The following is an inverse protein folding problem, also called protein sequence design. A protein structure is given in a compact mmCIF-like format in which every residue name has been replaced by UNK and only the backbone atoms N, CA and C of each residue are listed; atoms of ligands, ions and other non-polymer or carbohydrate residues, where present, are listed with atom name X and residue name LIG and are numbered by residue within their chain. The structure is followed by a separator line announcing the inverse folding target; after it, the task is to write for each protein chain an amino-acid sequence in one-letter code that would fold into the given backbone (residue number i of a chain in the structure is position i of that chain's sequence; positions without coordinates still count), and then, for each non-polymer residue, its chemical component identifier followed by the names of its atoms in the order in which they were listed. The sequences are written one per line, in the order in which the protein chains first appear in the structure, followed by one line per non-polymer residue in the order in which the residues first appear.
data_IF_550249455870
#
_entry.id   IF_550249455870
#
_cell.length_a   1.000
_cell.length_b   1.000
_cell.length_c   1.000
_cell.angle_alpha   90.00
_cell.angle_beta   90.00
_cell.angle_gamma   90.00
#
_symmetry.space_group_name_H-M   'P 1'
#
loop_
_entity.id
_entity.type
_entity.pdbx_description
1 polymer ?
#
# COMPACT_ATOMS: atom_id res chain seq x y z
N UNK A 1 -13.50 20.48 -14.71
CA UNK A 1 -12.87 18.98 -15.71
C UNK A 1 -12.91 18.13 -14.69
N UNK A 2 -13.00 17.04 -15.83
CA UNK A 2 -13.53 15.78 -15.23
C UNK A 2 -12.09 15.13 -14.45
N UNK A 3 -12.23 14.60 -13.28
CA UNK A 3 -11.39 14.03 -12.29
C UNK A 3 -10.76 13.04 -13.03
N UNK A 4 -9.30 12.72 -13.23
CA UNK A 4 -8.99 11.53 -13.87
C UNK A 4 -8.05 10.61 -13.29
N UNK A 5 -8.14 9.25 -12.93
CA UNK A 5 -7.28 8.43 -11.48
C UNK A 5 -5.70 8.43 -12.71
N UNK A 6 -4.83 8.03 -11.69
CA UNK A 6 -3.65 7.65 -12.08
C UNK A 6 -3.62 6.61 -13.15
N UNK A 7 -4.39 5.52 -12.78
CA UNK A 7 -4.55 4.55 -13.27
C UNK A 7 -5.04 4.69 -14.80
N UNK A 8 -5.96 5.92 -14.98
CA UNK A 8 -6.80 5.46 -16.08
C UNK A 8 -5.25 6.61 -17.56
N UNK A 9 -4.25 7.58 -17.12
CA UNK A 9 -3.08 7.59 -17.54
C UNK A 9 -2.25 6.71 -18.16
N UNK A 10 -1.85 5.43 -17.71
CA UNK A 10 -1.74 4.21 -17.98
C UNK A 10 -2.55 3.35 -19.55
N UNK A 11 -3.47 3.33 -19.05
CA UNK A 11 -4.44 3.05 -20.09
C UNK A 11 -4.84 3.59 -21.34
N UNK A 12 -4.63 5.10 -21.19
CA UNK A 12 -4.99 6.07 -22.40
C UNK A 12 -3.02 6.15 -22.78
N UNK A 13 -2.31 5.73 -22.42
CA UNK A 13 -0.94 5.55 -23.14
C UNK A 13 -0.94 4.44 -23.96
N UNK A 14 -1.44 3.42 -23.45
CA UNK A 14 -1.66 1.80 -23.93
C UNK A 14 -2.45 1.55 -24.96
N UNK A 15 -3.92 2.64 -24.65
CA UNK A 15 -4.76 2.22 -25.76
C UNK A 15 -5.56 3.41 -25.80
N UNK A 16 -6.10 4.46 -26.62
CA UNK A 16 -6.55 5.24 -26.32
C UNK A 16 -8.05 5.10 -26.49
N UNK A 17 -8.56 3.96 -27.62
CA UNK A 17 -9.59 3.54 -27.34
C UNK A 17 -10.31 2.78 -26.34
N UNK A 18 -9.66 1.66 -25.95
CA UNK A 18 -9.98 1.43 -24.97
C UNK A 18 -10.26 2.11 -23.45
N UNK A 19 -9.23 3.22 -23.21
CA UNK A 19 -9.78 4.36 -22.16
C UNK A 19 -10.92 4.60 -22.44
N UNK A 20 -11.39 5.14 -24.23
CA UNK A 20 -12.85 5.80 -23.84
C UNK A 20 -13.73 4.82 -23.70
N UNK A 21 -13.66 3.56 -24.02
CA UNK A 21 -14.71 2.69 -24.02
C UNK A 21 -14.67 2.24 -22.25
N UNK A 22 -14.14 2.76 -21.66
CA UNK A 22 -14.06 2.15 -20.53
C UNK A 22 -14.60 3.66 -19.47
N UNK A 23 -14.57 4.88 -20.26
CA UNK A 23 -15.09 6.00 -19.93
C UNK A 23 -16.27 5.98 -20.31
N UNK A 24 -17.26 5.31 -21.18
CA UNK A 24 -18.57 5.22 -21.84
C UNK A 24 -18.76 4.24 -20.87
N UNK A 25 -18.42 3.06 -19.73
CA UNK A 25 -19.13 2.41 -19.06
C UNK A 25 -18.98 0.75 -19.71
N UNK A 26 -18.05 1.35 -20.53
CA UNK A 26 -17.82 -0.54 -21.18
C UNK A 26 -17.15 -1.34 -20.12
N UNK A 27 -17.88 -2.41 -19.78
CA UNK A 27 -17.11 -3.37 -19.09
C UNK A 27 -15.74 -3.98 -19.82
N UNK A 28 -14.55 -4.46 -19.30
CA UNK A 28 -13.42 -5.57 -19.61
C UNK A 28 -14.25 -6.75 -19.59
N UNK A 29 -13.68 -7.60 -20.89
CA UNK A 29 -13.94 -8.92 -20.49
C UNK A 29 -13.29 -9.77 -19.56
N UNK A 30 -12.03 -9.32 -19.32
CA UNK A 30 -11.19 -10.12 -18.50
C UNK A 30 -11.42 -9.74 -17.07
N UNK A 31 -12.79 -9.58 -16.41
CA UNK A 31 -13.08 -9.63 -15.03
C UNK A 31 -12.38 -10.29 -14.42
N UNK A 32 -12.24 -11.74 -14.34
CA UNK A 32 -11.43 -12.54 -13.63
C UNK A 32 -10.04 -12.37 -13.03
N UNK A 33 -9.19 -11.86 -14.50
CA UNK A 33 -8.09 -11.74 -14.26
C UNK A 33 -7.75 -10.14 -12.92
N UNK A 34 -8.69 -8.93 -13.51
CA UNK A 34 -8.81 -7.86 -12.31
C UNK A 34 -9.55 -8.11 -10.93
N UNK A 35 -10.55 -9.10 -10.82
CA UNK A 35 -10.84 -9.79 -9.21
C UNK A 35 -9.98 -10.17 -8.94
N UNK A 36 -8.54 -11.42 -9.51
CA UNK A 36 -8.12 -12.12 -8.79
C UNK A 36 -7.00 -10.90 -8.41
N UNK A 37 -6.23 -10.13 -9.30
CA UNK A 37 -5.29 -9.01 -9.15
C UNK A 37 -5.89 -8.16 -7.87
N UNK A 38 -7.14 -7.65 -7.75
CA UNK A 38 -7.48 -7.04 -6.56
C UNK A 38 -7.39 -7.51 -5.54
N UNK A 39 -7.41 -9.11 -5.19
CA UNK A 39 -7.74 -10.25 -3.96
C UNK A 39 -5.76 -10.00 -3.68
N UNK A 40 -4.85 -10.43 -4.81
CA UNK A 40 -3.92 -10.25 -4.40
C UNK A 40 -3.27 -9.07 -3.72
N UNK A 41 -3.84 -7.88 -4.46
CA UNK A 41 -3.18 -6.50 -3.62
C UNK A 41 -4.00 -6.55 -2.36
N UNK A 42 -5.26 -6.91 -2.03
CA UNK A 42 -6.11 -7.15 -0.64
C UNK A 42 -4.71 -7.84 0.54
N UNK A 43 -4.55 -9.39 -0.11
CA UNK A 43 -3.44 -9.97 0.89
C UNK A 43 -2.03 -9.51 1.21
N UNK A 44 -1.87 -8.77 0.31
CA UNK A 44 -0.14 -8.22 -0.01
C UNK A 44 -0.28 -7.07 0.99
N UNK A 45 -1.63 -6.07 0.97
CA UNK A 45 -1.82 -5.08 1.70
C UNK A 45 -1.86 -5.11 3.50
N UNK A 46 -2.53 -6.66 3.64
CA UNK A 46 -2.72 -7.40 5.14
C UNK A 46 -1.17 -7.44 5.24
N UNK A 47 -0.33 -8.22 4.68
CA UNK A 47 0.93 -8.29 5.25
C UNK A 47 2.01 -7.26 5.67
N UNK A 48 1.48 -5.93 4.68
CA UNK A 48 2.51 -5.17 4.46
C UNK A 48 2.34 -4.02 5.50
N UNK A 49 0.89 -3.77 5.77
CA UNK A 49 0.62 -3.64 7.18
C UNK A 49 0.72 -4.34 8.53
N UNK A 50 0.73 -5.24 8.89
CA UNK A 50 1.64 -6.18 10.00
C UNK A 50 2.60 -6.09 10.06
N UNK A 51 3.88 -5.44 8.84
CA UNK A 51 4.92 -5.98 8.52
C UNK A 51 5.40 -4.62 9.29
N UNK A 52 4.77 -3.05 9.04
CA UNK A 52 4.64 -1.95 9.06
C UNK A 52 4.39 -1.90 10.59
N UNK A 53 3.13 -2.47 11.65
CA UNK A 53 2.85 -2.77 13.03
C UNK A 53 4.45 -3.28 13.32
N UNK A 54 4.55 -4.19 13.40
CA UNK A 54 5.55 -5.20 14.18
C UNK A 54 7.04 -4.21 13.67
N UNK A 55 7.70 -3.88 12.77
CA UNK A 55 8.48 -2.90 12.58
C UNK A 55 8.26 -1.51 13.76
N UNK A 56 7.34 -1.15 13.70
CA UNK A 56 7.12 0.33 14.89
C UNK A 56 7.15 -0.03 16.36
N UNK A 57 6.38 -1.37 16.40
CA UNK A 57 6.24 -1.59 17.65
C UNK A 57 8.26 -2.42 18.13
N UNK A 58 9.03 -2.96 16.87
CA UNK A 58 10.32 -3.24 17.17
C UNK A 58 11.15 -1.64 18.10
N UNK A 59 10.65 -0.79 16.87
CA UNK A 59 11.01 0.82 17.06
C UNK A 59 10.52 1.46 18.78
N UNK A 60 9.89 0.90 19.53
CA UNK A 60 9.63 1.52 20.40
C UNK A 60 9.87 0.68 21.63
N UNK A 61 9.90 -0.65 21.70
CA UNK A 61 10.67 -1.43 22.26
C UNK A 61 12.21 -1.21 22.04
N UNK A 62 12.86 -0.71 21.25
CA UNK A 62 14.40 -0.55 20.94
C UNK A 62 14.42 1.00 21.68
N UNK A 63 13.91 1.62 21.28
CA UNK A 63 13.60 3.04 22.33
C UNK A 63 13.73 3.14 23.31
N UNK A 64 12.36 2.33 24.12
CA UNK A 64 12.81 1.99 25.81
C UNK A 64 13.76 1.42 26.48
N UNK A 65 13.97 0.28 25.53
CA UNK A 65 15.49 0.00 25.83
C UNK A 65 16.46 0.57 26.42
N UNK A 66 16.88 1.75 25.03
CA UNK A 66 18.19 2.61 25.14
C UNK A 66 17.68 3.38 26.88
N UNK A 67 16.10 3.86 26.48
CA UNK A 67 15.89 4.87 27.58
C UNK A 67 16.04 4.37 29.34
N UNK A 68 16.02 2.99 29.33
CA UNK A 68 16.25 2.42 30.29
C UNK A 68 17.84 2.17 30.84
N UNK A 69 18.79 1.71 30.13
CA UNK A 69 19.74 1.33 30.17
C UNK A 69 20.43 2.72 30.33
N UNK A 70 20.14 3.80 29.52
CA UNK A 70 20.47 5.48 29.94
C UNK A 70 20.60 5.62 31.44
N UNK A 71 19.54 5.46 31.37
CA UNK A 71 18.68 6.06 33.23
C UNK A 71 19.19 5.07 34.40
N UNK A 72 19.94 3.65 34.18
CA UNK A 72 19.91 2.95 34.91
C UNK A 72 21.81 3.21 35.00
N UNK A 73 22.47 3.62 33.76
CA UNK A 73 23.66 3.98 33.93
C UNK A 73 24.07 5.39 34.74
N UNK A 74 23.23 6.27 34.47
CA UNK A 74 23.10 7.72 34.82
C UNK A 74 22.75 7.43 36.37
N UNK A 75 22.01 6.28 37.21
CA UNK A 75 22.01 6.52 38.43
C UNK A 75 22.81 5.71 39.37
N UNK A 76 23.51 5.10 38.74
CA UNK A 76 25.05 4.40 39.30
C UNK A 76 26.44 5.49 39.07
N UNK A 77 26.31 6.26 38.68
CA UNK A 77 27.17 7.68 38.82
C UNK A 77 27.50 8.44 39.48
#
# INVERSE_FOLDING_TARGET
MPIIRASEIGSYLYCRRAWRYHKAGVKSENQAEMAAGTELHRQHGRKTLSALLLRTIGMVLLLAAILLLVAFCTAQL
#
